data_IF_791120362898
#
_entry.id   IF_791120362898
#
_cell.length_a   1.000
_cell.length_b   1.000
_cell.length_c   1.000
_cell.angle_alpha   90.00
_cell.angle_beta   90.00
_cell.angle_gamma   90.00
#
_symmetry.space_group_name_H-M   'P 1'
#
loop_
_entity.id
_entity.type
_entity.pdbx_description
1 polymer ?
#
# COMPACT_ATOMS: atom_id res chain seq x y z
N UNK A 1 12.98 13.84 -0.79
CA UNK A 1 13.05 12.18 -0.90
C UNK A 1 14.36 12.06 -1.43
N UNK A 2 14.71 11.64 -2.71
CA UNK A 2 15.93 11.71 -3.31
C UNK A 2 17.24 11.86 -2.54
N UNK A 3 17.53 13.30 -1.78
CA UNK A 3 18.41 14.10 -1.10
C UNK A 3 18.50 12.92 0.31
N UNK A 4 17.49 12.31 0.89
CA UNK A 4 17.20 11.29 1.97
C UNK A 4 17.92 9.94 1.71
N UNK A 5 17.67 9.23 0.24
CA UNK A 5 17.81 7.57 0.11
C UNK A 5 19.61 8.09 -0.38
N UNK A 6 20.57 9.99 -0.82
CA UNK A 6 21.73 9.65 -0.53
C UNK A 6 22.39 9.82 0.18
N UNK A 7 22.02 10.47 1.23
CA UNK A 7 21.72 11.20 2.63
C UNK A 7 22.42 9.71 3.37
N UNK A 8 21.07 9.01 3.56
CA UNK A 8 21.18 7.33 4.34
C UNK A 8 22.05 6.45 3.27
N UNK A 9 22.66 6.69 2.26
CA UNK A 9 23.55 5.69 1.23
C UNK A 9 22.86 4.73 0.88
N UNK A 10 21.98 5.00 0.55
CA UNK A 10 21.21 3.66 -0.32
C UNK A 10 21.09 3.95 -1.94
N UNK A 11 21.55 5.13 -1.92
CA UNK A 11 21.55 5.99 -3.40
C UNK A 11 22.79 6.39 -3.56
N UNK A 12 23.50 6.35 -5.18
CA UNK A 12 24.77 7.27 -5.43
C UNK A 12 24.38 8.64 -5.60
N UNK A 13 24.85 9.39 -5.53
CA UNK A 13 24.89 10.91 -5.48
C UNK A 13 24.38 11.37 -7.06
N UNK A 14 24.87 10.70 -7.85
CA UNK A 14 23.49 10.66 -9.39
C UNK A 14 22.46 10.80 -9.26
N UNK A 15 21.97 9.89 -8.33
CA UNK A 15 20.52 9.47 -8.41
C UNK A 15 19.50 11.09 -8.16
N UNK A 16 20.55 12.32 -7.12
CA UNK A 16 20.03 13.48 -7.66
C UNK A 16 19.36 14.21 -8.65
N UNK A 17 18.30 14.13 -8.68
CA UNK A 17 17.55 15.01 -10.21
C UNK A 17 17.07 13.93 -11.01
N UNK A 18 17.62 13.24 -11.36
CA UNK A 18 17.26 11.64 -11.84
C UNK A 18 15.72 11.33 -12.04
N UNK A 19 15.07 10.82 -13.02
CA UNK A 19 13.87 10.17 -13.04
C UNK A 19 14.41 8.46 -12.92
N UNK A 20 15.13 7.84 -12.39
CA UNK A 20 15.09 6.93 -11.60
C UNK A 20 13.71 6.49 -10.65
N UNK A 21 12.93 5.34 -10.90
CA UNK A 21 12.16 4.84 -9.85
C UNK A 21 12.64 4.51 -8.35
N UNK A 22 11.84 4.52 -7.90
CA UNK A 22 11.97 3.96 -6.34
C UNK A 22 11.32 3.07 -6.02
N UNK A 23 11.28 1.78 -5.23
CA UNK A 23 10.62 0.73 -4.87
C UNK A 23 10.08 0.88 -3.67
N UNK A 24 9.77 -0.53 -2.94
CA UNK A 24 8.99 -0.35 -1.45
C UNK A 24 10.21 -0.30 -0.59
N UNK A 25 11.66 -0.96 -0.75
CA UNK A 25 12.27 -0.78 0.42
C UNK A 25 12.83 0.76 0.45
N UNK A 26 13.26 1.75 -0.57
CA UNK A 26 13.53 2.89 -0.70
C UNK A 26 12.41 3.34 -0.13
N UNK A 27 10.85 3.12 -0.25
CA UNK A 27 9.33 3.69 0.60
C UNK A 27 9.60 3.71 1.89
N UNK A 28 10.37 2.02 2.51
CA UNK A 28 10.11 2.07 3.60
C UNK A 28 11.34 3.09 4.59
N UNK A 29 12.56 3.46 4.05
CA UNK A 29 13.49 3.33 4.49
C UNK A 29 12.76 5.38 4.41
N UNK A 30 12.17 5.78 3.89
CA UNK A 30 11.80 7.24 3.85
C UNK A 30 10.66 7.32 4.81
N UNK A 31 9.79 6.05 5.31
CA UNK A 31 8.77 6.52 5.85
C UNK A 31 9.46 6.32 7.49
N UNK A 32 10.52 5.39 7.81
CA UNK A 32 11.30 5.94 9.15
C UNK A 32 11.77 7.26 9.15
N UNK A 33 12.26 7.46 8.01
CA UNK A 33 13.34 8.78 8.00
C UNK A 33 12.46 9.89 8.01
N UNK A 34 11.16 10.27 7.81
CA UNK A 34 10.37 11.27 7.92
C UNK A 34 9.41 11.41 9.24
N UNK A 35 9.10 9.91 9.03
CA UNK A 35 7.90 9.91 10.61
C UNK A 35 8.02 8.90 11.81
N UNK A 36 9.42 8.18 11.68
CA UNK A 36 9.68 7.38 12.96
C UNK A 36 8.73 6.08 12.48
N UNK A 37 8.28 5.62 11.09
CA UNK A 37 7.11 4.64 11.00
C UNK A 37 7.57 3.64 9.98
N UNK A 38 8.58 2.16 11.07
CA UNK A 38 9.04 1.61 10.22
C UNK A 38 8.18 0.50 9.94
N UNK A 39 8.54 0.33 8.71
CA UNK A 39 7.84 -0.57 7.82
C UNK A 39 8.06 -2.34 7.61
N UNK A 40 7.16 -3.25 7.70
CA UNK A 40 7.29 -4.32 7.23
C UNK A 40 7.00 -4.69 5.63
N UNK A 41 8.73 -5.64 5.11
CA UNK A 41 8.55 -5.68 3.74
C UNK A 41 7.72 -7.06 3.54
N UNK A 42 6.98 -7.50 3.05
CA UNK A 42 6.53 -8.54 2.25
C UNK A 42 7.26 -9.05 1.36
N UNK A 43 8.02 -9.84 0.51
CA UNK A 43 8.30 -10.25 -0.69
C UNK A 43 7.68 -11.56 -1.12
N UNK A 44 7.16 -11.51 -2.56
CA UNK A 44 6.23 -12.47 -3.01
C UNK A 44 6.88 -12.89 -4.28
N UNK A 45 7.93 -13.99 -4.59
CA UNK A 45 7.66 -14.41 -6.27
C UNK A 45 6.50 -14.82 -7.02
N UNK A 46 6.00 -14.29 -7.87
CA UNK A 46 4.87 -14.31 -9.25
C UNK A 46 4.84 -15.64 -9.10
N UNK A 47 5.85 -16.56 -9.74
CA UNK A 47 6.01 -18.08 -10.55
C UNK A 47 5.74 -18.94 -8.87
N UNK A 48 5.44 -18.56 -7.74
CA UNK A 48 5.17 -19.49 -6.81
C UNK A 48 3.62 -19.66 -6.20
N UNK A 49 3.10 -20.51 -5.47
CA UNK A 49 2.11 -20.99 -5.50
C UNK A 49 1.14 -19.43 -4.38
N UNK A 50 0.44 -18.99 -4.31
CA UNK A 50 -0.22 -18.20 -3.32
C UNK A 50 0.10 -19.01 -1.86
N UNK A 51 1.05 -18.16 -1.11
CA UNK A 51 1.24 -18.34 0.33
C UNK A 51 -0.39 -17.47 1.48
N UNK A 52 -1.09 -18.31 1.77
CA UNK A 52 -2.25 -17.64 2.93
C UNK A 52 -1.49 -16.89 3.94
N UNK A 53 -0.44 -16.92 4.21
CA UNK A 53 0.08 -16.09 5.02
C UNK A 53 0.12 -14.82 4.76
N UNK A 54 0.24 -14.55 3.69
CA UNK A 54 0.25 -13.10 3.04
C UNK A 54 -1.41 -12.07 3.17
N UNK A 55 -2.26 -13.14 2.94
CA UNK A 55 -3.74 -12.72 3.14
C UNK A 55 -3.65 -12.14 4.72
N UNK A 56 -3.37 -13.44 5.48
CA UNK A 56 -3.26 -12.78 6.92
C UNK A 56 -2.48 -11.65 7.45
N UNK A 57 -1.05 -11.70 7.06
CA UNK A 57 -0.60 -9.82 7.36
C UNK A 57 -0.90 -9.30 6.89
N UNK A 58 -1.82 -9.43 5.46
CA UNK A 58 -2.68 -7.88 5.23
C UNK A 58 -3.86 -7.67 6.35
N UNK A 59 -4.65 -8.69 6.26
CA UNK A 59 -5.92 -8.22 7.19
C UNK A 59 -5.10 -8.17 8.82
N UNK A 60 -4.37 -8.72 9.11
CA UNK A 60 -3.86 -8.35 10.50
C UNK A 60 -3.29 -6.76 10.38
N UNK A 61 -2.72 -6.43 9.47
CA UNK A 61 -1.73 -4.92 9.27
C UNK A 61 -3.27 -4.03 8.94
N UNK A 62 -4.52 -4.58 8.48
CA UNK A 62 -5.51 -3.43 8.35
C UNK A 62 -6.43 -3.78 9.51
N UNK A 63 -6.51 -4.48 10.63
CA UNK A 63 -7.29 -4.39 12.29
C UNK A 63 -6.26 -3.93 13.07
N UNK A 64 -4.73 -3.75 13.03
CA UNK A 64 -3.99 -3.64 14.00
C UNK A 64 -3.47 -2.08 13.95
N UNK A 65 -3.60 -1.27 12.66
CA UNK A 65 -2.56 -0.79 12.19
C UNK A 65 -3.33 0.58 11.35
N UNK A 66 -4.14 -0.31 10.16
CA UNK A 66 -4.92 0.39 9.49
C UNK A 66 -4.40 1.12 8.44
N UNK A 67 -3.05 1.35 8.10
CA UNK A 67 -2.45 2.61 6.92
C UNK A 67 -2.41 1.49 5.89
N UNK A 68 -2.31 2.42 4.69
CA UNK A 68 -1.90 2.36 3.67
C UNK A 68 -1.12 1.46 2.96
N UNK A 69 -1.33 0.31 2.31
CA UNK A 69 0.19 -0.25 1.95
C UNK A 69 0.41 -0.16 0.53
N UNK A 70 1.78 0.16 0.61
CA UNK A 70 2.26 0.18 -0.90
C UNK A 70 2.72 -0.92 -1.04
N UNK A 71 2.00 -0.80 -2.90
CA UNK A 71 2.30 -2.80 -3.72
C UNK A 71 3.26 -2.26 -4.80
N UNK A 72 4.64 -2.81 -5.32
CA UNK A 72 5.74 -2.73 -6.00
C UNK A 72 6.46 -3.91 -6.45
N UNK A 73 6.79 -3.70 -7.77
CA UNK A 73 7.04 -4.97 -8.74
C UNK A 73 7.82 -5.10 -9.72
N UNK A 74 8.53 -6.11 -9.68
CA UNK A 74 9.28 -5.50 -11.06
C UNK A 74 8.57 -4.82 -12.21
N UNK A 75 9.05 -4.26 -12.87
CA UNK A 75 9.02 -3.60 -14.15
C UNK A 75 7.82 -2.94 -14.23
N UNK A 76 6.85 -3.17 -13.03
CA UNK A 76 5.47 -2.41 -13.16
C UNK A 76 5.40 -1.19 -12.21
N UNK A 77 4.61 -0.53 -12.73
CA UNK A 77 4.00 0.84 -11.79
C UNK A 77 3.73 0.66 -9.87
N UNK A 78 3.77 1.43 -9.26
CA UNK A 78 3.37 1.57 -7.66
C UNK A 78 1.71 1.38 -7.77
N UNK A 79 1.11 0.85 -7.11
CA UNK A 79 0.32 1.16 -6.25
C UNK A 79 -0.01 0.89 -4.68
N UNK A 80 -1.44 1.66 -4.06
CA UNK A 80 -1.65 1.51 -2.69
C UNK A 80 -2.89 0.44 -2.65
N UNK A 81 -2.71 -0.12 -1.89
CA UNK A 81 -3.70 -1.62 -1.32
C UNK A 81 -4.84 -0.57 -0.20
N UNK A 82 -6.02 -0.41 -0.11
CA UNK A 82 -6.69 0.37 0.69
C UNK A 82 -7.38 -0.22 1.59
N UNK A 83 -7.60 -1.68 1.20
CA UNK A 83 -8.31 -2.62 1.85
C UNK A 83 -8.08 -3.80 0.93
N UNK A 84 -8.87 -4.81 1.82
CA UNK A 84 -8.80 -6.52 1.63
C UNK A 84 -10.21 -7.44 2.07
N UNK A 85 -10.58 -8.53 1.24
CA UNK A 85 -11.99 -8.60 0.93
C UNK A 85 -11.30 -10.02 0.80
N UNK A 86 -11.88 -11.08 1.35
CA UNK A 86 -11.96 -12.60 1.16
C UNK A 86 -13.85 -12.74 1.52
N UNK A 87 -13.22 -13.80 0.22
CA UNK A 87 -14.59 -14.61 -0.59
C UNK A 87 -15.47 -15.64 1.10
N UNK A 88 -16.28 -15.61 1.60
CA UNK A 88 -16.49 -17.07 2.12
C UNK A 88 -17.17 -18.22 1.15
N UNK A 89 -17.60 -17.80 0.23
CA UNK A 89 -17.55 -18.97 -0.98
C UNK A 89 -16.19 -19.56 -1.51
N UNK A 90 -16.09 -20.72 -1.24
CA UNK A 90 -15.49 -21.75 -1.61
C UNK A 90 -13.81 -21.20 -1.52
N UNK A 91 -12.62 -21.74 -0.53
CA UNK A 91 -11.70 -21.83 -0.40
C UNK A 91 -10.19 -21.28 -1.05
N UNK A 92 -10.80 -19.52 -0.96
CA UNK A 92 -10.13 -18.15 -1.80
C UNK A 92 -9.21 -18.09 -0.65
N UNK A 93 -8.29 -18.77 -1.04
CA UNK A 93 -6.65 -18.32 0.12
C UNK A 93 -6.16 -17.10 -0.94
N UNK A 94 -6.83 -16.38 -1.61
CA UNK A 94 -6.44 -15.16 -2.28
C UNK A 94 -7.19 -14.13 -2.62
N UNK A 95 -6.62 -12.90 -1.37
CA UNK A 95 -8.07 -11.81 -1.49
C UNK A 95 -8.10 -11.00 -2.55
N UNK A 96 -8.94 -10.44 -2.70
CA UNK A 96 -9.37 -9.54 -3.05
C UNK A 96 -8.74 -8.46 -2.56
N UNK A 97 -7.98 -7.17 -3.33
CA UNK A 97 -7.82 -5.94 -2.67
C UNK A 97 -8.21 -4.98 -3.27
N UNK A 98 -8.64 -3.53 -2.49
CA UNK A 98 -9.28 -2.15 -3.26
C UNK A 98 -8.06 -1.93 -3.78
N UNK A 99 -7.75 -1.07 -4.75
CA UNK A 99 -6.33 -0.75 -5.39
C UNK A 99 -6.86 1.07 -5.34
N UNK A 100 -5.45 1.77 -4.83
CA UNK A 100 -5.80 3.25 -5.79
C UNK A 100 -4.39 2.84 -6.59
N UNK A 101 -4.65 3.78 -7.71
CA UNK A 101 -3.95 3.84 -8.97
C UNK A 101 -3.24 5.07 -9.22
N UNK A 102 -1.92 5.03 -8.78
CA UNK A 102 -1.22 6.44 -8.53
C UNK A 102 -0.84 7.10 -10.22
N UNK A 103 -0.95 6.19 -11.25
CA UNK A 103 -0.53 6.59 -12.52
C UNK A 103 -1.79 7.48 -13.18
N UNK A 104 -3.02 7.79 -12.61
CA UNK A 104 -4.04 8.63 -13.04
C UNK A 104 -3.69 9.74 -13.38
N UNK A 105 -3.83 10.10 -14.54
CA UNK A 105 -3.51 12.00 -15.42
C UNK A 105 -4.44 12.53 -15.64
N UNK A 106 -5.70 12.06 -15.15
CA UNK A 106 -7.00 12.87 -15.16
C UNK A 106 -7.24 13.95 -14.91
N UNK A 107 -8.59 14.25 -14.42
CA UNK A 107 -8.88 15.33 -13.87
C UNK A 107 -9.29 14.91 -12.19
N UNK A 108 -8.99 15.99 -11.32
CA UNK A 108 -9.01 15.66 -9.55
C UNK A 108 -10.50 16.14 -9.13
N UNK A 109 -11.28 14.82 -9.98
CA UNK A 109 -13.16 15.36 -9.53
C UNK A 109 -13.57 13.95 -8.83
N UNK A 110 -14.60 13.88 -7.76
CA UNK A 110 -14.73 12.51 -7.57
C UNK A 110 -15.68 11.92 -8.51
N UNK A 111 -16.51 12.27 -9.73
CA UNK A 111 -17.06 11.97 -10.37
C UNK A 111 -15.93 11.25 -11.21
N UNK A 112 -14.71 12.17 -11.99
CA UNK A 112 -13.95 11.19 -12.32
C UNK A 112 -13.49 9.91 -12.13
N UNK A 113 -12.77 10.55 -10.77
CA UNK A 113 -11.88 9.04 -9.64
C UNK A 113 -13.26 7.74 -9.69
N UNK A 114 -14.84 7.98 -9.63
CA UNK A 114 -15.51 7.24 -9.17
C UNK A 114 -15.95 6.87 -10.06
N UNK A 115 -16.12 7.14 -11.49
CA UNK A 115 -16.16 6.33 -12.81
C UNK A 115 -15.74 5.54 -12.87
N UNK A 116 -16.52 3.60 -12.91
CA UNK A 116 -16.18 2.26 -12.92
C UNK A 116 -14.89 2.47 -14.08
N UNK A 117 -14.72 2.82 -15.29
CA UNK A 117 -14.06 2.95 -16.68
C UNK A 117 -13.05 3.72 -15.79
N UNK A 118 -12.50 4.29 -15.29
CA UNK A 118 -11.38 5.40 -14.64
C UNK A 118 -10.20 4.11 -14.37
N UNK A 119 -11.21 3.37 -13.31
CA UNK A 119 -10.52 2.05 -12.30
C UNK A 119 -9.35 2.73 -11.20
N UNK A 120 -9.13 3.89 -11.01
CA UNK A 120 -8.95 4.78 -10.33
C UNK A 120 -8.84 3.92 -9.02
N UNK A 121 -9.65 3.75 -8.55
CA UNK A 121 -10.28 3.15 -6.95
C UNK A 121 -11.10 2.15 -7.33
N UNK A 122 -10.40 1.02 -7.44
CA UNK A 122 -11.48 -0.17 -7.35
C UNK A 122 -10.84 -1.83 -7.16
N UNK A 123 -11.77 -3.00 -6.67
CA UNK A 123 -11.30 -4.01 -6.45
C UNK A 123 -10.45 -4.88 -7.17
N UNK A 124 -9.72 -5.75 -7.04
CA UNK A 124 -8.62 -6.69 -7.93
C UNK A 124 -8.36 -8.03 -7.01
N UNK A 125 -8.71 -9.05 -7.81
CA UNK A 125 -7.78 -10.01 -7.22
C UNK A 125 -6.70 -9.70 -6.98
N UNK A 126 -5.78 -10.20 -6.51
CA UNK A 126 -4.11 -10.46 -6.06
C UNK A 126 -3.71 -10.97 -7.30
N UNK A 127 -3.90 -11.89 -8.21
CA UNK A 127 -3.83 -12.62 -9.11
C UNK A 127 -3.24 -11.50 -10.01
N UNK A 128 -4.32 -11.07 -10.57
CA UNK A 128 -4.96 -9.88 -11.81
C UNK A 128 -3.39 -9.01 -11.22
N UNK A 129 -3.14 -8.73 -10.39
CA UNK A 129 -2.11 -7.66 -9.86
C UNK A 129 -0.90 -8.18 -9.84
N UNK A 130 -0.57 -9.11 -9.80
CA UNK A 130 0.87 -9.50 -10.06
C UNK A 130 1.24 -9.84 -11.13
N UNK A 131 0.10 -9.99 -12.59
CA UNK A 131 0.53 -10.19 -13.62
C UNK A 131 0.73 -8.79 -14.10
N UNK A 132 0.91 -7.56 -13.19
CA UNK A 132 1.42 -6.80 -13.90
C UNK A 132 2.85 -6.54 -13.64
N UNK A 133 3.63 -7.23 -12.66
CA UNK A 133 4.56 -6.79 -12.03
C UNK A 133 5.15 -8.55 -13.38
N UNK A 134 6.63 -8.41 -13.19
CA UNK A 134 7.64 -8.96 -13.50
C UNK A 134 7.82 -10.37 -12.95
N UNK A 135 9.17 -10.53 -12.43
CA UNK A 135 9.12 -12.01 -11.67
C UNK A 135 8.56 -12.02 -10.18
N UNK A 136 8.51 -10.97 -9.56
CA UNK A 136 8.34 -10.56 -8.27
C UNK A 136 6.93 -9.72 -7.59
N UNK A 137 6.99 -9.27 -6.53
CA UNK A 137 5.98 -8.74 -5.95
C UNK A 137 6.46 -7.76 -4.48
N UNK A 138 6.29 -6.80 -4.42
CA UNK A 138 6.58 -6.52 -2.44
C UNK A 138 5.38 -5.47 -1.85
N UNK A 139 5.37 -6.23 -0.88
CA UNK A 139 4.27 -5.26 0.00
C UNK A 139 5.25 -4.22 0.80
N UNK A 140 4.96 -2.90 1.08
CA UNK A 140 5.63 -2.59 2.12
C UNK A 140 4.15 -2.00 3.46
N UNK A 141 4.38 -2.34 4.36
CA UNK A 141 3.12 -2.45 5.20
C UNK A 141 3.71 -1.36 6.48
N UNK A 142 3.79 -0.58 6.09
CA UNK A 142 4.10 0.80 7.18
C UNK A 142 3.53 0.55 8.96
N UNK A 143 3.90 0.60 10.12
CA UNK A 143 4.20 0.38 11.62
C UNK A 143 3.86 1.51 12.16
N UNK A 144 2.70 1.97 13.29
CA UNK A 144 2.75 2.48 13.89
C UNK A 144 4.24 3.06 14.91
N UNK A 145 4.63 4.40 15.38
CA UNK A 145 5.43 4.81 15.54
C UNK A 145 5.62 3.77 16.92
N UNK A 146 7.11 3.37 17.39
CA UNK A 146 6.71 2.84 18.85
C UNK A 146 6.96 3.79 19.52
N UNK A 147 6.21 4.33 20.83
CA UNK A 147 6.21 5.04 22.07
C UNK A 147 5.80 6.20 22.09
N UNK A 148 4.85 6.33 20.81
CA UNK A 148 4.10 7.50 20.60
C UNK A 148 2.64 7.72 21.32
N UNK A 149 2.20 7.49 22.23
CA UNK A 149 0.68 7.84 22.35
C UNK A 149 0.37 8.49 21.32
N UNK A 150 -1.16 7.87 20.71
CA UNK A 150 -1.54 8.47 19.80
C UNK A 150 -1.73 9.76 19.27
N UNK A 151 -1.34 9.78 18.18
CA UNK A 151 -0.78 11.63 17.18
C UNK A 151 -2.44 11.60 17.06
N UNK A 152 -3.11 11.30 17.54
CA UNK A 152 -4.82 11.91 17.18
C UNK A 152 -5.34 12.92 17.81
N UNK A 153 -4.77 13.37 19.26
CA UNK A 153 -5.61 14.14 20.10
C UNK A 153 -5.32 15.54 20.02
N UNK A 154 -3.79 15.79 18.87
CA UNK A 154 -3.63 17.25 19.08
C UNK A 154 -3.68 18.20 17.90
N UNK A 155 -4.28 17.74 16.33
CA UNK A 155 -4.90 18.00 15.17
C UNK A 155 -6.32 19.52 15.59
N UNK A 156 -5.41 20.90 15.29
CA UNK A 156 -5.98 21.97 15.66
C UNK A 156 -7.46 21.63 14.71
N UNK A 157 -8.78 21.51 14.90
CA UNK A 157 -10.18 21.86 14.13
C UNK A 157 -10.85 19.74 13.66
N UNK A 158 -10.70 18.80 14.85
CA UNK A 158 -11.40 17.87 14.37
C UNK A 158 -12.32 17.92 15.30
N UNK A 159 -13.87 18.24 14.64
CA UNK A 159 -15.06 18.09 14.99
C UNK A 159 -15.37 16.89 15.07
N UNK A 160 -15.31 16.49 16.79
CA UNK A 160 -14.75 15.10 17.53
C UNK A 160 -16.47 14.37 17.24
N UNK A 161 -17.01 14.10 16.12
CA UNK A 161 -18.10 12.91 15.82
C UNK A 161 -18.35 12.73 14.29
N UNK A 162 -17.50 11.98 13.88
CA UNK A 162 -17.62 10.95 13.16
C UNK A 162 -16.55 9.61 13.24
N UNK A 163 -16.82 8.74 14.13
CA UNK A 163 -16.10 7.72 13.97
C UNK A 163 -16.24 6.99 12.52
N UNK A 164 -15.26 7.35 11.79
CA UNK A 164 -14.80 6.51 10.31
C UNK A 164 -14.08 4.68 10.94
N UNK A 165 -15.03 4.19 10.86
CA UNK A 165 -14.69 2.68 11.02
C UNK A 165 -14.19 2.36 9.63
N UNK A 166 -12.76 2.01 9.50
CA UNK A 166 -12.81 0.90 8.29
C UNK A 166 -13.88 -0.53 7.59
N UNK A 167 -15.12 -0.25 7.62
CA UNK A 167 -15.76 -1.83 7.68
C UNK A 167 -15.10 -2.96 6.55
N UNK A 168 -15.09 -4.03 7.24
CA UNK A 168 -14.49 -4.71 6.45
C UNK A 168 -16.43 -5.15 6.06
N UNK A 169 -16.18 -4.53 4.69
CA UNK A 169 -17.77 -4.98 3.99
C UNK A 169 -17.64 -6.75 3.84
N UNK A 170 -18.25 -7.43 3.96
CA UNK A 170 -18.68 -8.97 3.90
C UNK A 170 -19.69 -8.52 2.81
N UNK A 171 -19.29 -8.91 1.26
CA UNK A 171 -20.39 -8.94 0.33
C UNK A 171 -20.70 -10.17 -0.38
N UNK A 172 -21.03 -11.04 0.38
CA UNK A 172 -21.27 -12.34 -0.13
C UNK A 172 -21.98 -12.52 -1.49
#
# INVERSE_FOLDING_TARGET
MQEVLVKMGDKPCKFLGSSDWIGSVEISILLDYFYSAPCRIIHRRNDEPWDPSITRSIMSHFAAVGSPIMLGGQGGGARTVLGICISEAEDAQVPRCLLLDPHYSGEDEIASLSRHSSRVCAWSTFDSICRQYGSFTNLCLPLLPVGVPGVLDDAPGHDDNSEWEMEVVDVG
#
